data_IF_686489673479
#
_entry.id   IF_686489673479
#
_cell.length_a   1.000
_cell.length_b   1.000
_cell.length_c   1.000
_cell.angle_alpha   90.00
_cell.angle_beta   90.00
_cell.angle_gamma   90.00
#
_symmetry.space_group_name_H-M   'P 1'
#
loop_
_entity.id
_entity.type
_entity.pdbx_description
1 polymer ?
#
# COMPACT_ATOMS: atom_id res chain seq x y z
N UNK A 1 9.86 19.49 -1.08
CA UNK A 1 9.84 19.70 -2.45
C UNK A 1 10.51 18.57 -2.71
N UNK A 2 11.43 18.31 -2.17
CA UNK A 2 12.63 17.21 -2.59
C UNK A 2 12.03 15.70 -3.03
N UNK A 3 11.19 15.53 -1.91
CA UNK A 3 10.20 13.85 -1.81
C UNK A 3 9.42 13.57 -4.02
N UNK A 4 8.75 14.86 -3.66
CA UNK A 4 8.10 15.00 -5.24
C UNK A 4 8.55 15.09 -6.33
N UNK A 5 9.53 15.55 -6.16
CA UNK A 5 11.00 15.94 -7.33
C UNK A 5 11.30 14.41 -7.34
N UNK A 6 11.87 13.44 -6.70
CA UNK A 6 12.35 12.31 -7.11
C UNK A 6 10.93 11.01 -7.84
N UNK A 7 9.79 11.48 -7.46
CA UNK A 7 8.52 10.75 -7.70
C UNK A 7 8.45 10.93 -9.10
N UNK A 8 8.33 12.20 -8.84
CA UNK A 8 8.40 12.76 -10.91
C UNK A 8 9.18 12.33 -11.60
N UNK A 9 10.38 12.35 -11.32
CA UNK A 9 11.61 12.00 -12.13
C UNK A 9 11.44 10.45 -12.42
N UNK A 10 11.10 9.44 -11.24
CA UNK A 10 10.67 8.01 -11.22
C UNK A 10 9.87 7.46 -12.11
N UNK A 11 8.44 7.90 -11.40
CA UNK A 11 7.15 7.51 -12.19
C UNK A 11 6.86 8.14 -12.89
N UNK A 12 7.30 9.21 -13.66
CA UNK A 12 6.64 10.06 -14.56
C UNK A 12 5.60 11.03 -14.36
N UNK A 13 4.68 10.94 -13.09
CA UNK A 13 3.57 11.66 -12.49
C UNK A 13 3.95 11.97 -11.24
N UNK A 14 3.26 13.22 -10.49
CA UNK A 14 3.05 13.43 -9.41
C UNK A 14 2.35 12.50 -8.51
N UNK A 15 2.37 11.57 -7.64
CA UNK A 15 1.84 11.22 -6.44
C UNK A 15 0.90 11.75 -4.97
N UNK A 16 0.34 11.70 -5.47
CA UNK A 16 -0.69 12.31 -3.91
C UNK A 16 -0.38 11.55 -2.52
N UNK A 17 -0.41 11.90 -1.59
CA UNK A 17 -0.64 11.34 0.04
C UNK A 17 -1.65 10.32 0.10
N UNK A 18 -1.75 9.22 0.08
CA UNK A 18 -2.93 8.78 0.73
C UNK A 18 -2.98 8.31 1.68
N UNK A 19 -3.93 8.79 2.39
CA UNK A 19 -3.88 8.37 4.16
C UNK A 19 -4.92 7.46 4.18
N UNK A 20 -4.42 6.48 5.64
CA UNK A 20 -5.39 5.40 5.75
C UNK A 20 -7.00 6.31 6.57
N UNK A 21 -8.36 5.60 5.70
CA UNK A 21 -9.34 6.32 6.20
C UNK A 21 -9.90 5.10 7.05
N UNK A 22 -10.38 5.51 8.17
CA UNK A 22 -11.23 4.59 9.09
C UNK A 22 -12.22 3.99 8.73
N UNK A 23 -13.03 4.71 7.89
CA UNK A 23 -14.32 3.83 7.13
C UNK A 23 -14.39 3.42 5.79
N UNK A 24 -12.75 3.33 5.13
CA UNK A 24 -12.88 2.32 4.09
C UNK A 24 -11.30 1.75 4.02
N UNK A 25 -11.71 0.38 4.85
CA UNK A 25 -10.58 -0.73 5.28
C UNK A 25 -9.55 -0.47 3.84
N UNK A 26 -9.99 -0.76 2.53
CA UNK A 26 -9.05 -0.57 1.92
C UNK A 26 -8.09 0.14 1.68
N UNK A 27 -7.87 1.07 2.40
CA UNK A 27 -7.41 2.29 2.40
C UNK A 27 -5.97 2.23 3.30
N UNK A 28 -5.66 1.49 3.99
CA UNK A 28 -4.33 1.08 4.68
C UNK A 28 -3.82 0.51 3.72
N UNK A 29 -4.19 -0.64 2.90
CA UNK A 29 -3.53 -1.53 1.79
C UNK A 29 -3.11 -0.27 0.82
N UNK A 30 -3.90 0.79 0.38
CA UNK A 30 -3.70 0.99 -0.91
C UNK A 30 -2.58 2.34 -0.46
N UNK A 31 -2.43 2.41 1.14
CA UNK A 31 -1.40 3.60 1.58
C UNK A 31 0.00 2.79 1.48
N UNK A 32 -0.01 1.88 2.87
CA UNK A 32 1.01 0.83 2.97
C UNK A 32 1.68 0.46 1.61
N UNK A 33 1.04 0.11 0.41
CA UNK A 33 1.75 -0.27 -0.84
C UNK A 33 2.07 1.30 -1.53
N UNK A 34 1.74 1.72 -1.45
CA UNK A 34 2.07 3.69 -2.36
C UNK A 34 3.19 3.93 -1.69
N UNK A 35 3.46 3.60 -0.11
CA UNK A 35 4.42 4.10 0.78
C UNK A 35 6.18 3.14 0.53
N UNK A 36 5.20 1.98 0.45
CA UNK A 36 6.55 0.69 -0.14
C UNK A 36 7.17 0.81 -1.59
N UNK A 37 6.16 1.20 -2.46
CA UNK A 37 6.50 1.63 -3.70
C UNK A 37 7.48 2.96 -3.50
N UNK A 38 7.48 3.98 -2.65
CA UNK A 38 8.01 5.31 -2.82
C UNK A 38 9.38 4.89 -2.22
N UNK A 39 9.75 3.70 -1.62
CA UNK A 39 11.40 3.57 -0.30
C UNK A 39 12.26 4.23 -0.87
N UNK A 40 12.55 3.97 -2.48
CA UNK A 40 13.65 4.50 -3.00
C UNK A 40 13.57 6.33 -3.15
N UNK A 41 12.35 6.82 -3.09
CA UNK A 41 12.18 8.35 -3.76
C UNK A 41 12.64 9.06 -2.22
N UNK A 42 11.98 7.99 -1.35
CA UNK A 42 12.21 8.59 0.66
C UNK A 42 13.52 8.76 0.73
N UNK A 43 13.99 7.15 0.40
CA UNK A 43 15.55 7.25 0.81
C UNK A 43 16.58 8.58 0.37
N UNK A 44 16.50 9.14 -1.04
CA UNK A 44 16.70 9.79 -1.93
C UNK A 44 16.31 11.58 -1.20
N UNK A 45 15.11 11.76 -0.83
CA UNK A 45 14.65 12.57 -0.20
C UNK A 45 14.99 13.07 0.95
N UNK A 46 15.29 11.89 2.00
CA UNK A 46 16.06 12.11 3.62
C UNK A 46 17.40 12.26 3.59
N UNK A 47 18.27 11.65 2.22
CA UNK A 47 19.65 11.83 2.06
C UNK A 47 19.86 13.56 1.53
N UNK A 48 18.85 14.09 0.71
CA UNK A 48 19.15 15.21 0.57
C UNK A 48 19.13 16.46 1.52
N UNK A 49 17.65 15.56 2.69
CA UNK A 49 17.08 16.45 3.65
C UNK A 49 18.62 16.76 4.75
N UNK A 50 19.50 16.03 4.55
CA UNK A 50 20.70 15.71 5.60
C UNK A 50 20.01 15.19 7.02
N UNK A 51 18.74 14.41 6.53
CA UNK A 51 17.85 13.44 8.04
C UNK A 51 19.10 11.89 7.65
N UNK A 52 18.77 11.50 9.05
CA UNK A 52 19.37 10.02 9.31
C UNK A 52 18.56 8.74 9.94
N UNK A 53 17.11 9.74 9.88
CA UNK A 53 16.09 9.05 9.86
C UNK A 53 16.35 7.56 8.18
N UNK A 54 16.48 6.29 8.67
CA UNK A 54 15.88 5.55 7.73
C UNK A 54 15.20 4.57 8.11
N UNK A 55 14.29 3.73 7.31
CA UNK A 55 13.62 2.08 7.45
C UNK A 55 14.78 1.39 7.39
N UNK A 56 14.70 -0.08 8.66
CA UNK A 56 15.85 -0.81 8.30
C UNK A 56 15.34 -2.09 7.40
N UNK A 57 15.90 -2.96 6.81
CA UNK A 57 15.58 -4.41 6.06
C UNK A 57 14.36 -4.93 6.64
N UNK A 58 14.62 -5.00 8.11
CA UNK A 58 13.46 -5.47 8.71
C UNK A 58 12.23 -5.16 8.84
N UNK A 59 12.08 -3.51 9.16
CA UNK A 59 10.82 -3.11 9.16
C UNK A 59 11.09 -2.57 7.56
N UNK A 60 11.34 -3.01 7.03
CA UNK A 60 10.98 -3.11 5.00
C UNK A 60 10.11 -4.16 4.89
N UNK A 61 11.05 -5.61 5.58
CA UNK A 61 10.39 -6.60 5.51
C UNK A 61 8.78 -6.82 6.21
N UNK A 62 8.52 -6.23 7.69
CA UNK A 62 7.37 -6.02 8.08
C UNK A 62 6.62 -5.50 7.52
N UNK A 63 6.66 -4.63 6.45
CA UNK A 63 5.67 -3.76 6.03
C UNK A 63 5.41 -4.65 4.60
N UNK A 64 6.29 -5.31 3.90
CA UNK A 64 5.91 -6.27 2.75
C UNK A 64 5.38 -7.29 3.28
N UNK A 65 5.40 -8.15 4.51
CA UNK A 65 4.76 -8.80 5.23
C UNK A 65 3.05 -8.81 5.36
N UNK A 66 2.71 -7.19 6.15
CA UNK A 66 1.60 -6.57 6.36
C UNK A 66 0.80 -6.07 4.28
N UNK A 67 1.76 -6.39 3.75
CA UNK A 67 1.20 -6.18 2.12
C UNK A 67 0.47 -7.63 1.73
N UNK A 68 1.36 -8.34 1.88
CA UNK A 68 1.22 -9.54 1.52
C UNK A 68 -0.32 -9.93 2.43
N UNK A 69 -0.32 -9.88 3.69
CA UNK A 69 -1.04 -10.53 4.35
C UNK A 69 -2.60 -10.11 4.33
N UNK A 70 -2.55 -8.67 3.50
CA UNK A 70 -3.86 -7.83 4.06
C UNK A 70 -4.44 -7.83 1.92
N UNK A 71 -3.05 -7.99 1.19
CA UNK A 71 -4.05 -8.42 -0.47
C UNK A 71 -5.19 -9.78 -0.71
N UNK A 72 -4.83 -10.47 0.00
CA UNK A 72 -5.99 -11.57 -0.19
C UNK A 72 -7.43 -11.01 0.70
N UNK A 73 -7.36 -10.50 1.44
CA UNK A 73 -8.49 -9.61 2.31
C UNK A 73 -9.24 -8.65 1.35
N UNK A 74 -8.47 -8.03 0.77
CA UNK A 74 -8.89 -7.11 -0.02
C UNK A 74 -9.50 -7.56 -1.17
N UNK A 75 -8.92 -8.98 -1.98
CA UNK A 75 -9.59 -9.39 -3.36
C UNK A 75 -10.88 -9.86 -2.97
N UNK A 76 -11.06 -10.89 -1.42
CA UNK A 76 -12.06 -11.36 -0.78
C UNK A 76 -13.35 -10.13 -0.85
N UNK A 77 -13.04 -9.06 -0.14
CA UNK A 77 -14.01 -8.07 0.24
C UNK A 77 -14.46 -7.82 -1.28
N UNK A 78 -13.71 -7.12 -2.27
CA UNK A 78 -14.11 -6.53 -3.37
C UNK A 78 -14.48 -7.89 -4.18
N UNK A 79 -14.50 -9.18 -4.00
CA UNK A 79 -15.73 -9.96 -4.57
C UNK A 79 -16.95 -10.47 -4.04
N UNK A 80 -17.09 -9.91 -2.70
CA UNK A 80 -18.38 -9.90 -1.99
C UNK A 80 -18.65 -8.85 -2.42
N UNK A 81 -18.34 -7.63 -2.50
CA UNK A 81 -18.89 -6.53 -2.51
C UNK A 81 -20.01 -6.50 -3.98
N UNK A 82 -19.29 -6.98 -5.17
CA UNK A 82 -19.84 -7.09 -6.50
C UNK A 82 -21.44 -7.46 -6.51
N UNK A 83 -21.91 -6.65 -7.35
CA UNK A 83 -23.65 -6.54 -7.51
C UNK A 83 -24.05 -7.88 -8.17
N UNK A 84 -23.04 -8.86 -8.49
CA UNK A 84 -23.74 -10.29 -9.24
C UNK A 84 -23.19 -11.39 -7.99
N UNK A 85 -22.55 -10.88 -6.81
CA UNK A 85 -21.97 -11.71 -5.73
C UNK A 85 -23.72 -12.78 -5.32
N UNK A 86 -23.14 -13.93 -5.46
CA UNK A 86 -24.45 -15.06 -4.61
C UNK A 86 -23.88 -15.00 -3.64
N UNK A 87 -25.11 -16.13 -3.01
CA UNK A 87 -24.52 -17.11 -1.99
C UNK A 87 -23.28 -18.29 -2.16
N UNK A 88 -23.41 -18.70 -3.31
CA UNK A 88 -22.39 -19.52 -4.04
C UNK A 88 -20.71 -18.73 -3.55
N UNK A 89 -20.78 -17.96 -4.16
CA UNK A 89 -19.79 -16.59 -4.26
C UNK A 89 -19.11 -16.82 -3.15
N UNK A 90 -19.84 -16.09 -1.84
CA UNK A 90 -19.88 -16.00 -0.70
C UNK A 90 -18.98 -17.15 -0.17
N UNK A 91 -19.69 -18.61 0.09
CA UNK A 91 -19.10 -19.63 0.86
C UNK A 91 -17.90 -20.44 0.16
N UNK A 92 -17.37 -20.33 -0.80
CA UNK A 92 -16.12 -20.38 -2.11
C UNK A 92 -15.25 -19.21 -1.71
N UNK A 93 -15.49 -17.77 -1.59
CA UNK A 93 -14.33 -17.11 -0.58
C UNK A 93 -14.46 -17.70 0.63
N UNK A 94 -15.08 -17.59 1.40
CA UNK A 94 -14.78 -17.96 2.86
C UNK A 94 -14.00 -19.22 2.97
N UNK A 95 -14.61 -20.02 2.15
CA UNK A 95 -13.44 -21.46 2.36
C UNK A 95 -12.01 -21.37 1.83
N UNK A 96 -11.70 -20.13 0.99
CA UNK A 96 -10.39 -19.83 0.63
C UNK A 96 -9.56 -19.32 1.44
N UNK A 97 -10.14 -18.59 2.94
CA UNK A 97 -9.76 -17.94 4.11
C UNK A 97 -9.73 -19.01 5.15
#
# INVERSE_FOLDING_TARGET
MYLKKYVKEDTGKELSLILDCRTHWNSLLAMIERFHKLKVCMDQALIDKGSDTKFSDLEWSKIKDLIESLQPFKLAVDALCRRDSTLLTAETTLKFF
#
